data_IF_360901964047
#
_entry.id   IF_360901964047
#
_cell.length_a   1.000
_cell.length_b   1.000
_cell.length_c   1.000
_cell.angle_alpha   90.00
_cell.angle_beta   90.00
_cell.angle_gamma   90.00
#
_symmetry.space_group_name_H-M   'P 1'
#
loop_
_entity.id
_entity.type
_entity.pdbx_description
1 polymer ?
#
# COMPACT_ATOMS: atom_id res chain seq x y z
N UNK A 1 10.48 17.02 11.99
CA UNK A 1 11.76 16.17 11.79
C UNK A 1 10.99 14.41 11.40
N UNK A 2 11.93 14.12 10.36
CA UNK A 2 11.14 12.28 9.64
C UNK A 2 12.60 11.76 10.47
N UNK A 3 12.17 10.61 10.95
CA UNK A 3 13.17 9.66 11.38
C UNK A 3 13.25 8.23 10.11
N UNK A 4 13.83 7.89 10.21
CA UNK A 4 14.31 6.69 9.14
C UNK A 4 14.80 5.74 9.78
N UNK A 5 14.17 4.29 9.56
CA UNK A 5 14.89 3.30 10.30
C UNK A 5 14.96 2.13 8.87
N UNK A 6 16.24 1.48 9.12
CA UNK A 6 16.43 0.51 7.75
C UNK A 6 16.28 -0.99 8.62
N UNK A 7 15.53 -1.58 7.78
CA UNK A 7 15.12 -2.90 8.28
C UNK A 7 15.80 -4.10 7.12
N UNK A 8 16.46 -4.80 7.54
CA UNK A 8 17.48 -5.97 7.08
C UNK A 8 16.97 -7.17 7.02
N UNK A 9 16.51 -7.32 6.02
CA UNK A 9 15.81 -9.29 5.79
C UNK A 9 16.68 -10.02 4.80
N UNK A 10 16.39 -11.60 4.95
CA UNK A 10 17.22 -12.24 3.58
C UNK A 10 16.96 -12.11 2.38
N UNK A 11 15.74 -11.44 2.26
CA UNK A 11 14.95 -11.19 0.90
C UNK A 11 14.79 -9.77 0.46
N UNK A 12 15.82 -8.91 0.86
CA UNK A 12 16.33 -7.20 0.67
C UNK A 12 15.83 -6.70 1.76
N UNK A 13 16.51 -5.35 1.63
CA UNK A 13 16.27 -4.75 3.25
C UNK A 13 15.35 -3.47 2.41
N UNK A 14 14.43 -2.99 3.52
CA UNK A 14 13.47 -1.80 3.66
C UNK A 14 13.68 -0.40 4.19
N UNK A 15 12.72 0.79 4.16
CA UNK A 15 13.11 1.68 5.13
C UNK A 15 11.44 1.50 5.70
N UNK A 16 11.63 2.28 6.88
CA UNK A 16 10.45 2.44 7.71
C UNK A 16 10.55 4.19 7.74
N UNK A 17 9.63 4.77 7.21
CA UNK A 17 9.69 6.37 7.27
C UNK A 17 9.14 6.63 8.67
N UNK A 18 9.11 7.24 9.54
CA UNK A 18 8.51 7.67 10.91
C UNK A 18 8.28 9.43 10.68
N UNK A 19 7.61 9.71 11.10
CA UNK A 19 7.33 11.55 11.33
C UNK A 19 6.08 12.00 11.24
N UNK A 20 5.66 13.53 11.40
CA UNK A 20 4.67 14.48 11.18
C UNK A 20 4.39 15.08 9.95
N UNK A 21 2.93 14.78 8.93
CA UNK A 21 3.44 15.22 7.60
C UNK A 21 4.09 14.49 6.50
N UNK A 22 4.17 13.41 6.96
CA UNK A 22 5.30 12.49 5.75
C UNK A 22 4.40 12.61 4.43
N UNK A 23 3.10 12.08 4.59
CA UNK A 23 3.04 12.13 3.45
C UNK A 23 3.04 13.46 2.07
N UNK A 24 2.52 14.71 2.82
CA UNK A 24 2.27 15.51 1.99
C UNK A 24 4.08 16.25 1.98
N UNK A 25 4.87 15.51 2.47
CA UNK A 25 6.77 16.02 2.67
C UNK A 25 7.34 15.45 1.60
N UNK A 26 7.63 14.07 1.74
CA UNK A 26 8.18 13.02 0.96
C UNK A 26 8.24 13.35 -0.24
N UNK A 27 9.59 12.70 -0.74
CA UNK A 27 9.64 13.11 -2.29
C UNK A 27 9.33 11.85 -2.75
N UNK A 28 8.52 11.45 -3.41
CA UNK A 28 8.27 9.72 -4.02
C UNK A 28 8.77 9.50 -5.17
N UNK A 29 9.45 10.60 -5.68
CA UNK A 29 9.98 10.56 -7.17
C UNK A 29 10.72 9.01 -7.64
N UNK A 30 11.51 8.79 -7.03
CA UNK A 30 11.83 7.61 -6.83
C UNK A 30 11.13 6.20 -7.18
N UNK A 31 10.61 6.42 -6.17
CA UNK A 31 9.57 4.95 -6.20
C UNK A 31 8.75 5.29 -7.05
N UNK A 32 8.03 6.08 -7.55
CA UNK A 32 6.74 6.31 -8.26
C UNK A 32 7.35 6.98 -9.95
N UNK A 33 8.26 7.49 -10.42
CA UNK A 33 8.13 7.81 -11.56
C UNK A 33 7.72 7.18 -12.68
N UNK A 34 7.11 7.19 -13.55
CA UNK A 34 7.13 6.57 -14.70
C UNK A 34 6.29 5.36 -14.21
N UNK A 35 5.30 5.02 -13.21
CA UNK A 35 4.94 3.36 -12.93
C UNK A 35 3.45 3.99 -12.75
N UNK A 36 2.74 2.32 -13.00
CA UNK A 36 1.51 2.69 -12.55
C UNK A 36 1.18 2.17 -10.97
N UNK A 37 0.63 3.13 -10.74
CA UNK A 37 0.04 3.00 -8.82
C UNK A 37 -1.45 2.80 -8.64
N UNK A 38 -1.90 1.96 -7.92
CA UNK A 38 -2.94 1.77 -7.64
C UNK A 38 -2.59 1.60 -5.97
N UNK A 39 -3.87 2.58 -5.43
CA UNK A 39 -4.09 2.74 -4.41
C UNK A 39 -5.01 1.73 -3.88
N UNK A 40 -5.12 1.25 -2.57
CA UNK A 40 -5.93 0.34 -1.98
C UNK A 40 -6.19 1.27 -0.52
N UNK A 41 -7.61 1.77 -0.60
CA UNK A 41 -8.00 2.54 0.94
C UNK A 41 -8.81 2.16 1.89
N UNK A 42 -8.66 2.14 2.70
CA UNK A 42 -9.89 1.57 3.43
C UNK A 42 -10.88 3.03 4.05
N UNK A 43 -12.22 2.31 3.64
CA UNK A 43 -13.48 3.36 3.49
C UNK A 43 -13.04 4.22 4.83
N UNK A 44 -12.64 3.79 5.68
CA UNK A 44 -12.34 4.36 7.39
C UNK A 44 -11.77 5.80 7.56
N UNK A 45 -10.85 5.36 6.43
CA UNK A 45 -9.53 6.63 6.26
C UNK A 45 -10.31 7.62 5.84
N UNK A 46 -10.17 8.94 6.11
CA UNK A 46 -10.79 10.50 5.59
C UNK A 46 -10.11 10.41 4.69
N UNK A 47 -10.52 10.83 3.64
CA UNK A 47 -10.73 11.94 2.43
C UNK A 47 -9.32 12.96 2.27
N UNK A 48 -9.20 13.06 3.03
CA UNK A 48 -7.76 14.48 3.30
C UNK A 48 -6.71 13.86 3.34
N UNK A 49 -6.70 12.72 3.67
CA UNK A 49 -5.26 12.18 4.08
C UNK A 49 -5.08 11.21 2.46
N UNK A 50 -6.27 11.06 1.64
CA UNK A 50 -5.93 10.25 0.46
C UNK A 50 -5.62 11.62 -0.81
N UNK A 51 -5.80 12.76 -0.72
CA UNK A 51 -5.82 13.35 -1.21
C UNK A 51 -4.68 14.19 -0.68
N UNK A 52 -3.95 14.16 0.24
CA UNK A 52 -2.68 14.92 0.52
C UNK A 52 -2.06 13.74 -0.24
N UNK A 53 -1.43 12.25 -0.22
CA UNK A 53 -0.76 11.31 -0.74
C UNK A 53 -1.14 11.36 -1.94
N UNK A 54 -2.32 11.58 -2.65
CA UNK A 54 -2.61 11.69 -4.40
C UNK A 54 -1.78 13.15 -5.13
N UNK A 55 -1.48 14.53 -4.21
CA UNK A 55 -0.95 15.48 -4.42
C UNK A 55 0.68 15.05 -4.63
N UNK A 56 1.24 14.53 -3.68
CA UNK A 56 2.30 13.94 -3.74
C UNK A 56 2.83 13.35 -4.24
N UNK A 57 2.04 12.22 -4.78
CA UNK A 57 2.10 11.06 -5.81
C UNK A 57 2.31 11.88 -7.16
N UNK A 58 1.62 12.53 -7.41
CA UNK A 58 1.40 13.40 -8.57
C UNK A 58 2.37 14.11 -9.32
N UNK A 59 2.55 14.75 -8.07
CA UNK A 59 4.01 15.61 -8.12
C UNK A 59 5.13 15.37 -8.29
N UNK A 60 5.61 13.56 -8.30
CA UNK A 60 6.17 12.82 -8.78
C UNK A 60 6.25 11.86 -10.28
N UNK A 61 5.27 11.99 -10.92
CA UNK A 61 5.55 11.88 -11.98
C UNK A 61 5.06 10.40 -12.81
N UNK A 62 3.91 10.42 -12.11
CA UNK A 62 3.78 8.80 -12.34
C UNK A 62 3.15 8.65 -13.57
N UNK A 63 3.06 7.00 -14.28
CA UNK A 63 2.65 7.18 -15.30
C UNK A 63 0.59 7.22 -15.40
N UNK A 64 0.64 6.63 -14.06
CA UNK A 64 -1.17 6.50 -13.96
C UNK A 64 -1.32 5.94 -12.03
N UNK A 65 -2.48 6.89 -11.81
CA UNK A 65 -2.32 6.45 -10.29
C UNK A 65 -4.00 6.28 -10.46
N UNK A 66 -4.37 5.22 -9.69
CA UNK A 66 -5.54 4.74 -9.06
C UNK A 66 -6.01 4.49 -8.01
N UNK A 67 -6.99 4.80 -7.57
CA UNK A 67 -8.00 3.98 -6.57
C UNK A 67 -8.90 3.52 -6.18
N UNK A 68 -8.76 2.37 -5.12
CA UNK A 68 -9.84 1.66 -4.90
C UNK A 68 -9.94 1.48 -3.40
N UNK A 69 -10.82 1.88 -3.32
CA UNK A 69 -11.59 1.94 -1.63
C UNK A 69 -12.37 0.80 -1.78
N UNK A 70 -12.27 0.31 -0.42
CA UNK A 70 -12.11 -1.16 0.44
C UNK A 70 -13.12 -0.55 1.59
N UNK A 71 -14.14 -1.73 2.27
CA UNK A 71 -14.64 -1.96 3.50
C UNK A 71 -14.05 -3.45 4.16
N UNK A 72 -13.26 -2.54 4.74
CA UNK A 72 -12.46 -3.48 6.04
C UNK A 72 -12.87 -3.92 7.06
N UNK A 73 -13.33 -5.25 6.84
CA UNK A 73 -13.60 -6.11 8.62
C UNK A 73 -12.71 -7.98 8.84
N UNK A 74 -12.96 -8.13 9.25
CA UNK A 74 -12.54 -9.76 9.83
C UNK A 74 -12.80 -10.43 8.51
N UNK A 75 -14.45 -10.24 8.19
CA UNK A 75 -14.90 -11.25 7.18
C UNK A 75 -14.36 -10.66 5.49
N UNK A 76 -13.91 -9.55 5.62
CA UNK A 76 -13.56 -9.20 3.97
C UNK A 76 -11.61 -9.58 4.08
N UNK A 77 -10.83 -10.03 5.12
CA UNK A 77 -10.09 -10.36 5.10
C UNK A 77 -10.15 -12.14 4.55
N UNK A 78 -10.37 -11.84 3.85
CA UNK A 78 -10.65 -13.52 2.90
C UNK A 78 -10.33 -13.36 1.50
N UNK A 79 -10.34 -14.78 1.00
CA UNK A 79 -10.13 -14.65 -0.99
C UNK A 79 -11.00 -13.71 -1.47
N UNK A 80 -12.74 -13.80 -1.08
CA UNK A 80 -13.21 -13.54 -1.73
C UNK A 80 -13.28 -11.56 -1.63
N UNK A 81 -12.32 -11.38 -0.50
CA UNK A 81 -12.28 -9.92 -0.47
C UNK A 81 -11.20 -9.23 -1.16
N UNK A 82 -10.31 -9.89 -1.88
CA UNK A 82 -9.07 -10.10 -2.68
C UNK A 82 -9.21 -9.86 -4.20
N UNK A 83 -10.15 -9.93 -4.21
CA UNK A 83 -10.75 -10.02 -6.08
C UNK A 83 -11.25 -8.93 -6.40
N UNK A 84 -11.71 -7.82 -5.80
CA UNK A 84 -11.42 -6.45 -6.24
C UNK A 84 -10.36 -5.84 -6.52
N UNK A 85 -9.47 -5.98 -6.01
CA UNK A 85 -8.17 -5.31 -6.09
C UNK A 85 -7.35 -6.59 -7.39
N UNK A 86 -7.77 -7.43 -7.38
CA UNK A 86 -6.93 -8.38 -8.46
C UNK A 86 -7.72 -7.72 -9.39
N UNK A 87 -8.98 -7.55 -9.92
CA UNK A 87 -9.75 -7.21 -11.02
C UNK A 87 -9.27 -5.76 -11.20
N UNK A 88 -9.37 -4.71 -10.47
CA UNK A 88 -8.90 -3.45 -10.65
C UNK A 88 -7.08 -3.65 -11.13
N UNK A 89 -6.30 -4.72 -10.94
CA UNK A 89 -5.01 -4.82 -11.64
C UNK A 89 -5.04 -5.17 -12.96
N UNK A 90 -5.69 -6.16 -13.09
CA UNK A 90 -5.96 -6.88 -14.32
C UNK A 90 -6.26 -6.13 -15.22
N UNK A 91 -7.90 -5.46 -14.67
CA UNK A 91 -8.59 -4.72 -15.68
C UNK A 91 -7.90 -3.42 -16.23
N UNK A 92 -7.46 -3.14 -15.47
CA UNK A 92 -6.49 -1.74 -15.97
C UNK A 92 -4.73 -2.02 -16.64
N UNK A 93 -4.46 -3.41 -16.72
CA UNK A 93 -3.32 -4.15 -17.44
C UNK A 93 -2.13 -3.59 -16.60
N UNK A 94 -2.44 -3.36 -15.42
CA UNK A 94 -1.06 -3.21 -14.50
C UNK A 94 0.26 -3.86 -14.63
N UNK A 95 1.40 -3.86 -14.79
CA UNK A 95 2.33 -4.62 -15.58
C UNK A 95 3.91 -4.74 -14.01
N UNK A 96 4.21 -5.71 -14.09
CA UNK A 96 5.13 -6.23 -12.91
C UNK A 96 5.99 -5.06 -12.49
N UNK A 97 6.01 -3.74 -13.11
CA UNK A 97 6.73 -2.51 -12.46
C UNK A 97 5.93 -1.66 -12.14
N UNK A 98 4.59 -1.90 -11.94
CA UNK A 98 3.58 -1.21 -10.95
C UNK A 98 3.81 -0.88 -9.42
N UNK A 99 3.47 -0.18 -8.30
CA UNK A 99 3.64 0.15 -7.21
C UNK A 99 2.15 -0.56 -6.83
N UNK A 100 1.54 -1.14 -5.40
CA UNK A 100 0.59 -1.38 -4.94
C UNK A 100 0.72 -0.61 -3.42
N UNK A 101 -0.03 0.66 -3.06
CA UNK A 101 -0.18 0.65 -2.09
C UNK A 101 -1.21 1.09 -0.86
N UNK A 102 -0.90 0.12 0.01
CA UNK A 102 -2.02 -0.16 1.11
C UNK A 102 -2.19 1.23 2.10
N UNK A 103 -3.28 1.87 2.30
CA UNK A 103 -3.63 3.30 3.00
C UNK A 103 -4.70 2.35 4.32
N UNK A 104 -4.68 2.45 4.89
CA UNK A 104 -5.21 1.62 5.58
C UNK A 104 -5.12 0.73 7.62
N UNK A 105 -5.27 -0.08 8.07
CA UNK A 105 -5.55 -0.18 9.51
C UNK A 105 -4.74 -1.81 9.07
N UNK A 106 -4.58 -2.29 9.77
CA UNK A 106 -3.97 -3.88 9.94
C UNK A 106 -4.42 -4.71 9.12
N UNK A 107 -6.24 -4.89 8.57
CA UNK A 107 -6.68 -5.35 7.82
C UNK A 107 -6.49 -5.42 6.05
N UNK A 108 -6.43 -4.09 6.28
CA UNK A 108 -5.81 -3.51 4.67
C UNK A 108 -4.46 -4.03 4.41
N UNK A 109 -3.49 -3.43 5.28
CA UNK A 109 -1.93 -3.67 5.08
C UNK A 109 -1.80 -5.38 4.82
N UNK A 110 -2.92 -6.23 5.73
CA UNK A 110 -2.30 -7.50 5.46
C UNK A 110 -3.09 -8.24 4.05
N UNK A 111 -3.92 -7.48 3.57
CA UNK A 111 -4.55 -7.63 2.48
C UNK A 111 -4.21 -7.39 1.14
N UNK A 112 -3.59 -6.08 1.28
CA UNK A 112 -2.65 -5.66 0.25
C UNK A 112 -1.67 -6.03 0.04
N UNK A 113 -0.43 -6.25 0.71
CA UNK A 113 0.45 -7.23 1.13
C UNK A 113 0.41 -8.55 0.42
N UNK A 114 -0.93 -9.10 0.91
CA UNK A 114 -1.12 -10.68 0.07
C UNK A 114 -1.09 -10.41 -1.59
N UNK A 115 -1.85 -9.50 -1.95
CA UNK A 115 -2.22 -9.04 -3.11
C UNK A 115 -0.64 -8.70 -3.80
N UNK A 116 0.38 -8.13 -3.42
CA UNK A 116 1.62 -7.80 -3.78
C UNK A 116 2.33 -8.46 -3.98
N UNK A 117 2.17 -9.56 -3.10
CA UNK A 117 3.49 -10.89 -3.20
C UNK A 117 3.13 -12.00 -4.04
N UNK A 118 1.59 -11.87 -4.57
CA UNK A 118 0.87 -12.76 -5.56
C UNK A 118 0.44 -12.35 -6.75
N UNK A 119 0.43 -10.99 -7.17
CA UNK A 119 0.02 -10.51 -8.39
C UNK A 119 1.45 -10.37 -9.07
N UNK A 120 1.49 -11.00 -10.16
CA UNK A 120 2.28 -11.19 -11.14
C UNK A 120 3.65 -11.66 -10.70
N UNK A 121 3.58 -12.71 -9.10
CA UNK A 121 5.06 -13.24 -8.79
C UNK A 121 5.49 -12.62 -7.86
N UNK A 122 4.67 -11.48 -7.80
CA UNK A 122 5.51 -10.26 -6.86
C UNK A 122 5.46 -8.94 -7.52
N UNK A 123 4.85 -7.36 -6.97
CA UNK A 123 5.29 -6.60 -7.32
C UNK A 123 5.49 -5.25 -5.99
N UNK A 124 6.16 -4.39 -5.99
CA UNK A 124 6.25 -3.17 -5.05
C UNK A 124 5.09 -2.83 -4.78
N UNK A 125 5.62 -2.82 -3.30
CA UNK A 125 4.50 -2.04 -2.07
C UNK A 125 5.18 -0.95 -0.98
N UNK A 126 4.26 -0.29 -1.00
CA UNK A 126 4.27 0.59 -0.13
C UNK A 126 2.82 0.28 0.83
N UNK A 127 3.57 0.22 2.08
CA UNK A 127 2.52 0.63 3.57
C UNK A 127 2.06 1.56 3.73
N UNK A 128 1.04 2.21 3.80
CA UNK A 128 0.94 3.41 4.36
C UNK A 128 -0.59 2.97 6.50
N UNK A 129 0.03 2.68 7.00
CA UNK A 129 -0.64 2.46 8.22
C UNK A 129 -0.90 3.21 8.75
N UNK A 130 -2.49 3.65 9.11
CA UNK A 130 -3.62 4.65 9.70
C UNK A 130 -3.74 4.10 11.18
N UNK A 131 -3.67 3.16 11.86
CA UNK A 131 -4.01 2.50 13.32
C UNK A 131 -2.61 2.22 13.82
N UNK A 132 -2.60 2.20 14.96
CA UNK A 132 -1.37 1.82 15.73
C UNK A 132 -0.80 0.78 15.92
N UNK A 133 -1.74 -0.20 15.71
CA UNK A 133 -1.45 -1.62 15.51
C UNK A 133 -0.57 -1.68 14.04
N UNK A 134 -1.14 -1.35 13.24
CA UNK A 134 -0.80 -1.34 12.54
C UNK A 134 0.63 -0.70 11.65
N UNK A 135 1.09 0.25 12.47
CA UNK A 135 2.13 0.95 12.60
C UNK A 135 3.35 0.76 13.32
N UNK A 136 2.77 -0.23 14.41
CA UNK A 136 3.88 -0.74 15.21
C UNK A 136 4.08 -2.25 14.86
N UNK A 137 3.33 -3.54 14.09
CA UNK A 137 3.17 -4.23 13.69
C UNK A 137 2.74 -4.85 12.52
N UNK A 138 1.41 -4.96 12.00
CA UNK A 138 0.95 -5.00 10.70
C UNK A 138 1.67 -4.76 9.68
N UNK A 139 2.17 -3.59 9.37
CA UNK A 139 2.49 -3.10 8.00
C UNK A 139 3.98 -3.44 8.45
N UNK A 140 4.87 -3.70 8.98
CA UNK A 140 6.26 -3.97 9.82
C UNK A 140 6.73 -5.70 9.30
N UNK A 141 7.69 -5.95 8.80
CA UNK A 141 8.45 -7.47 8.89
C UNK A 141 7.76 -7.81 7.45
N UNK A 142 6.94 -7.34 6.28
CA UNK A 142 6.56 -8.25 5.40
C UNK A 142 5.87 -9.87 5.79
N UNK A 143 4.98 -10.07 6.54
CA UNK A 143 4.10 -11.35 7.13
C UNK A 143 3.02 -10.31 6.65
N UNK A 144 1.89 -10.86 5.74
CA UNK A 144 0.20 -10.73 5.39
C UNK A 144 -0.59 -11.93 5.37
N UNK A 145 -1.08 -11.98 5.66
CA UNK A 145 -2.04 -13.19 5.46
C UNK A 145 -3.62 -12.75 5.29
N UNK A 146 -4.62 -13.78 5.12
CA UNK A 146 -5.72 -13.71 4.85
C UNK A 146 -6.44 -14.58 5.83
N UNK A 147 -7.80 -14.39 5.83
CA UNK A 147 -8.41 -15.68 7.01
C UNK A 147 -8.96 -16.93 5.71
N UNK A 148 -8.95 -18.02 6.60
CA UNK A 148 -9.10 -19.37 5.26
C UNK A 148 -9.98 -19.87 6.45
N UNK A 149 -11.24 -19.81 6.40
CA UNK A 149 -12.82 -20.45 7.17
C UNK A 149 -12.78 -21.38 6.31
#
# INVERSE_FOLDING_TARGET
MSKSINVRTPSGDYEVLIGSKLLGSYNFKWLVQNRQILIVKDSMVPNEILETLRISLSNSQPMEIKVLEIETNEKTKSFEGLIPIFEVLNANKFNRDCLLIGLGGGITTDMVGFVAASYLRGIDLIQIPTTLLSQVDAAIGGKTGINFA
#
